data_IF_386721031140
#
_entry.id   IF_386721031140
#
_cell.length_a   1.000
_cell.length_b   1.000
_cell.length_c   1.000
_cell.angle_alpha   90.00
_cell.angle_beta   90.00
_cell.angle_gamma   90.00
#
_symmetry.space_group_name_H-M   'P 1'
#
loop_
_entity.id
_entity.type
_entity.pdbx_description
1 polymer ?
#
# COMPACT_ATOMS: atom_id res chain seq x y z
N UNK A 1 -12.85 17.77 20.94
CA UNK A 1 -13.32 17.23 19.55
C UNK A 1 -12.73 18.57 18.49
N UNK A 2 -12.38 17.47 17.03
CA UNK A 2 -12.37 18.62 16.01
C UNK A 2 -13.27 19.69 15.56
N UNK A 3 -13.49 20.41 14.85
CA UNK A 3 -14.90 21.00 14.50
C UNK A 3 -14.94 20.13 12.94
N UNK A 4 -16.01 19.57 12.67
CA UNK A 4 -16.31 18.93 11.58
C UNK A 4 -17.39 19.95 10.68
N UNK A 5 -17.20 20.21 9.39
CA UNK A 5 -18.12 20.76 8.73
C UNK A 5 -18.55 19.78 7.68
N UNK A 6 -19.37 19.66 7.02
CA UNK A 6 -20.05 19.17 5.67
C UNK A 6 -21.00 20.14 4.98
N UNK A 7 -20.09 19.25 3.52
CA UNK A 7 -20.79 20.21 2.34
C UNK A 7 -22.16 20.26 1.97
N UNK A 8 -23.39 20.77 2.01
CA UNK A 8 -24.50 20.71 1.02
C UNK A 8 -24.22 20.00 -0.12
N UNK A 9 -23.26 20.29 -1.26
CA UNK A 9 -23.38 20.00 -2.11
C UNK A 9 -22.90 18.01 -2.25
N UNK A 10 -23.46 18.05 -3.40
CA UNK A 10 -23.52 16.28 -3.59
C UNK A 10 -21.77 15.96 -3.86
N UNK A 11 -21.09 14.69 -3.40
CA UNK A 11 -19.65 14.98 -3.38
C UNK A 11 -19.37 15.08 -4.66
N UNK A 12 -20.01 14.62 -6.01
CA UNK A 12 -19.36 14.92 -7.31
C UNK A 12 -19.17 15.84 -7.43
N UNK A 13 -20.70 16.75 -7.52
CA UNK A 13 -20.45 18.38 -7.71
C UNK A 13 -19.73 19.55 -7.18
N UNK A 14 -19.28 18.83 -5.52
CA UNK A 14 -18.10 19.57 -5.14
C UNK A 14 -16.87 19.81 -5.25
N UNK A 15 -16.35 18.13 -6.32
CA UNK A 15 -15.24 18.10 -6.61
C UNK A 15 -14.78 18.46 -7.91
N UNK A 16 -16.21 18.36 -8.85
CA UNK A 16 -15.96 19.19 -9.88
C UNK A 16 -15.92 21.16 -9.91
N UNK A 17 -16.60 21.22 -9.40
CA UNK A 17 -17.02 23.24 -8.42
C UNK A 17 -15.09 23.10 -8.25
N UNK A 18 -14.50 22.14 -7.48
CA UNK A 18 -13.53 22.58 -6.67
C UNK A 18 -12.10 22.31 -8.49
N UNK A 19 -12.36 21.51 -9.35
CA UNK A 19 -11.66 21.41 -10.79
C UNK A 19 -12.10 22.80 -11.46
N UNK A 20 -12.96 23.35 -11.83
CA UNK A 20 -13.45 23.81 -11.96
C UNK A 20 -13.91 25.42 -12.23
N UNK A 21 -14.49 25.74 -11.15
CA UNK A 21 -14.38 27.06 -10.75
C UNK A 21 -13.48 27.38 -9.63
N UNK A 22 -12.77 26.31 -8.90
CA UNK A 22 -12.27 26.93 -7.11
C UNK A 22 -12.61 27.08 -6.34
N UNK A 23 -14.10 26.98 -6.58
CA UNK A 23 -15.27 27.08 -5.08
C UNK A 23 -15.99 25.91 -4.94
N UNK A 24 -16.85 25.77 -3.18
CA UNK A 24 -16.37 27.01 -2.56
C UNK A 24 -15.29 27.29 -1.89
N UNK A 25 -14.58 27.96 -1.32
CA UNK A 25 -13.16 27.80 -0.60
C UNK A 25 -13.06 27.20 0.85
N UNK A 26 -12.41 26.55 1.13
CA UNK A 26 -11.95 25.49 2.32
C UNK A 26 -11.79 26.59 3.34
N UNK A 27 -11.52 27.85 2.92
CA UNK A 27 -11.44 28.48 4.43
C UNK A 27 -12.55 29.63 4.93
N UNK A 28 -13.72 29.23 4.21
CA UNK A 28 -15.31 29.47 4.28
C UNK A 28 -15.99 28.76 5.27
N UNK A 29 -15.63 27.13 5.28
CA UNK A 29 -15.58 26.46 6.02
C UNK A 29 -15.61 26.50 7.34
N UNK A 30 -14.11 26.68 7.46
CA UNK A 30 -13.49 27.05 9.29
C UNK A 30 -12.86 27.94 9.11
N UNK A 31 -13.13 28.85 9.72
CA UNK A 31 -12.99 30.41 9.73
C UNK A 31 -11.81 30.20 11.21
N UNK A 32 -10.11 30.84 11.00
CA UNK A 32 -9.10 30.87 11.40
C UNK A 32 -8.45 29.55 10.82
N UNK A 33 -8.52 28.96 10.23
CA UNK A 33 -7.55 28.35 9.20
C UNK A 33 -6.36 29.07 8.38
N UNK A 34 -5.18 28.25 8.78
CA UNK A 34 -4.02 28.91 8.24
C UNK A 34 -3.57 28.14 7.08
N UNK A 35 -3.18 26.82 7.19
CA UNK A 35 -3.24 26.09 6.46
C UNK A 35 -4.17 25.10 5.55
N UNK A 36 -4.37 24.37 4.17
CA UNK A 36 -5.34 23.78 4.69
C UNK A 36 -4.34 22.50 3.75
N UNK A 37 -5.22 21.20 4.20
CA UNK A 37 -4.58 20.10 3.48
C UNK A 37 -5.36 19.16 2.95
N UNK A 38 -5.39 19.31 1.65
CA UNK A 38 -6.36 17.90 1.03
C UNK A 38 -5.72 16.54 1.10
N UNK A 39 -5.88 15.71 1.63
CA UNK A 39 -5.75 14.31 1.77
C UNK A 39 -5.66 13.37 0.53
N UNK A 40 -6.79 13.68 -0.49
CA UNK A 40 -6.60 12.92 -1.58
C UNK A 40 -6.78 13.86 -3.11
N UNK A 41 -7.05 13.61 -3.55
CA UNK A 41 -6.73 14.31 -5.30
C UNK A 41 -8.00 15.08 -5.32
N UNK A 42 -8.77 15.43 -3.78
CA UNK A 42 -9.87 15.72 -4.17
C UNK A 42 -9.75 17.33 -3.58
N UNK A 43 -8.73 18.34 -4.26
CA UNK A 43 -7.81 19.44 -4.36
C UNK A 43 -9.06 20.41 -4.39
N UNK A 44 -9.05 21.17 -3.05
CA UNK A 44 -9.94 22.18 -2.59
C UNK A 44 -9.68 23.60 -3.08
N UNK A 45 -10.96 24.88 -3.52
CA UNK A 45 -10.54 25.91 -3.89
C UNK A 45 -9.70 26.83 -2.19
N UNK A 46 -8.84 27.69 -2.64
CA UNK A 46 -8.30 28.07 -1.26
C UNK A 46 -7.61 29.28 -1.43
N UNK A 47 -7.11 30.51 -1.07
CA UNK A 47 -6.35 31.21 -1.18
C UNK A 47 -5.16 31.36 0.32
N UNK A 48 -5.33 30.10 0.98
CA UNK A 48 -4.22 29.90 2.03
C UNK A 48 -3.09 28.91 0.95
N UNK A 49 -2.12 28.47 1.92
CA UNK A 49 -1.45 27.65 1.96
C UNK A 49 -1.88 26.67 1.80
N UNK A 50 -1.61 25.57 0.69
CA UNK A 50 -2.30 24.39 0.21
C UNK A 50 -1.07 22.86 0.02
N UNK A 51 -1.09 22.37 1.03
CA UNK A 51 -1.14 20.72 1.31
C UNK A 51 -1.47 20.12 0.50
N UNK A 52 -1.20 19.07 -0.50
CA UNK A 52 -1.65 17.55 -0.80
C UNK A 52 -1.27 16.27 -0.65
N UNK A 53 -1.54 15.59 -0.07
CA UNK A 53 -1.40 14.54 -0.01
C UNK A 53 -1.47 13.41 -1.41
N UNK A 54 0.05 12.99 -1.92
CA UNK A 54 -0.17 12.33 -3.24
C UNK A 54 0.30 10.60 -2.58
N UNK A 55 -0.99 10.22 -3.12
CA UNK A 55 -0.74 8.47 -2.12
C UNK A 55 0.18 7.92 -3.48
N UNK A 56 -0.24 8.35 -5.12
CA UNK A 56 0.29 7.67 -5.96
C UNK A 56 -0.03 8.65 -6.44
N UNK A 57 0.60 8.13 -8.01
CA UNK A 57 0.62 8.68 -9.41
C UNK A 57 -0.31 7.53 -10.62
N UNK A 58 -0.88 6.59 -10.20
CA UNK A 58 -1.51 5.58 -11.03
C UNK A 58 -1.82 5.96 -12.25
N UNK A 59 -3.25 6.84 -11.86
CA UNK A 59 -3.46 7.70 -13.12
C UNK A 59 -2.50 7.98 -14.19
N UNK A 60 -1.21 8.50 -14.16
CA UNK A 60 -0.66 8.66 -15.32
C UNK A 60 -0.10 7.28 -15.70
N UNK A 61 0.39 6.35 -15.07
CA UNK A 61 1.02 5.00 -15.32
C UNK A 61 0.18 3.93 -15.99
N UNK A 62 -0.93 3.99 -15.41
CA UNK A 62 -2.17 2.92 -16.44
C UNK A 62 -3.50 3.66 -16.33
N UNK A 63 -3.77 5.28 -17.07
CA UNK A 63 -4.87 5.84 -17.03
C UNK A 63 -5.51 4.94 -17.87
N UNK A 64 -5.64 3.28 -18.45
CA UNK A 64 -6.88 2.32 -19.07
C UNK A 64 -7.42 2.22 -17.58
N UNK A 65 -6.77 2.32 -16.50
CA UNK A 65 -7.42 1.54 -15.41
C UNK A 65 -8.47 2.44 -14.67
N UNK A 66 -8.46 3.78 -15.43
CA UNK A 66 -9.81 4.93 -14.97
C UNK A 66 -10.69 5.11 -15.86
N UNK A 67 -11.68 5.26 -15.83
CA UNK A 67 -12.66 6.31 -16.39
C UNK A 67 -12.35 7.83 -17.23
N UNK A 68 -12.41 7.82 -18.25
CA UNK A 68 -12.39 9.00 -19.01
C UNK A 68 -12.54 10.03 -18.02
N UNK A 69 -13.63 10.54 -17.04
CA UNK A 69 -13.70 11.08 -16.04
C UNK A 69 -13.01 11.27 -14.88
N UNK A 70 -12.65 10.21 -14.16
CA UNK A 70 -11.99 9.86 -13.33
C UNK A 70 -10.15 10.80 -13.85
N UNK A 71 -9.76 10.02 -14.81
CA UNK A 71 -8.83 10.86 -15.36
C UNK A 71 -8.27 12.04 -15.74
N UNK A 72 -9.86 12.60 -16.17
CA UNK A 72 -9.72 14.03 -16.54
C UNK A 72 -10.00 15.04 -14.98
N UNK A 73 -10.50 14.34 -14.04
CA UNK A 73 -10.62 14.80 -12.46
C UNK A 73 -8.81 14.93 -12.17
N UNK A 74 -8.30 13.52 -12.13
CA UNK A 74 -6.82 13.35 -11.93
C UNK A 74 -6.25 14.70 -12.27
N UNK A 75 -5.69 14.64 -13.46
CA UNK A 75 -5.25 15.43 -14.57
C UNK A 75 -5.00 17.24 -13.95
N UNK A 76 -6.64 17.35 -14.14
CA UNK A 76 -6.71 18.84 -13.48
C UNK A 76 -6.57 19.17 -11.96
N UNK A 77 -6.59 17.92 -10.80
CA UNK A 77 -5.94 18.16 -9.66
C UNK A 77 -4.37 18.34 -9.59
N UNK A 78 -3.98 17.12 -10.17
CA UNK A 78 -2.22 17.57 -10.66
C UNK A 78 -1.95 18.67 -11.23
N UNK A 79 -2.57 19.17 -12.04
CA UNK A 79 -2.84 20.79 -12.85
C UNK A 79 -2.34 21.56 -11.76
N UNK A 80 -3.80 21.49 -11.13
CA UNK A 80 -3.44 22.55 -9.68
C UNK A 80 -2.17 22.35 -8.60
N UNK A 81 -1.74 21.68 -8.02
CA UNK A 81 -0.98 20.93 -7.52
C UNK A 81 0.40 21.76 -8.08
N UNK A 82 0.63 21.19 -9.17
CA UNK A 82 1.84 21.89 -10.03
C UNK A 82 1.66 23.31 -10.00
N UNK A 83 1.21 23.75 -10.17
CA UNK A 83 0.96 25.22 -10.27
C UNK A 83 1.53 26.17 -8.39
N UNK A 84 0.84 25.25 -7.75
CA UNK A 84 1.34 26.26 -6.45
C UNK A 84 0.79 25.63 -5.00
N UNK A 85 0.66 24.01 -5.04
CA UNK A 85 0.39 23.31 -3.54
C UNK A 85 2.08 22.73 -2.98
N UNK A 86 2.38 22.91 -2.19
CA UNK A 86 3.21 22.06 -1.36
C UNK A 86 2.52 20.47 -1.39
N UNK A 87 3.69 19.41 -1.26
CA UNK A 87 2.76 17.99 -1.85
C UNK A 87 3.87 17.63 -0.36
N UNK A 88 2.76 16.35 0.14
CA UNK A 88 3.47 15.43 1.15
C UNK A 88 3.08 14.32 0.49
N UNK A 89 4.40 13.29 0.25
CA UNK A 89 4.50 11.57 0.08
C UNK A 89 5.50 11.15 0.34
N UNK A 90 4.90 9.32 0.57
CA UNK A 90 6.10 8.45 1.05
C UNK A 90 7.53 8.80 0.35
N UNK A 91 7.41 8.78 -0.87
CA UNK A 91 8.72 8.79 -1.87
C UNK A 91 8.32 10.04 -3.19
N UNK A 92 9.41 10.96 -3.33
CA UNK A 92 9.33 11.66 -3.64
C UNK A 92 9.62 11.84 -5.85
N UNK A 93 10.24 10.53 -5.97
CA UNK A 93 10.66 10.57 -7.46
C UNK A 93 9.14 11.03 -8.52
N UNK A 94 8.00 10.05 -8.10
CA UNK A 94 7.35 10.49 -9.23
C UNK A 94 7.07 11.73 -9.23
N UNK A 95 6.91 12.53 -8.55
CA UNK A 95 6.15 13.50 -8.23
C UNK A 95 6.86 14.46 -8.65
N UNK A 96 8.52 14.63 -8.83
CA UNK A 96 9.31 15.45 -9.34
C UNK A 96 9.05 15.19 -10.92
N UNK A 97 9.06 14.09 -11.34
CA UNK A 97 8.97 13.33 -12.75
C UNK A 97 7.45 13.80 -13.52
N UNK A 98 6.56 13.81 -12.41
CA UNK A 98 5.16 14.82 -13.08
C UNK A 98 5.25 16.13 -13.18
N UNK A 99 6.18 16.66 -12.68
CA UNK A 99 6.46 18.21 -12.62
C UNK A 99 6.37 18.99 -12.02
N UNK A 100 6.11 18.32 -10.94
CA UNK A 100 6.18 19.03 -9.15
C UNK A 100 7.51 19.60 -8.45
N UNK A 101 7.57 20.94 -8.62
CA UNK A 101 9.05 21.37 -8.03
C UNK A 101 9.48 20.72 -6.71
N UNK A 102 10.82 20.17 -7.08
CA UNK A 102 11.18 19.22 -5.97
C UNK A 102 11.00 20.10 -5.02
N UNK A 103 11.49 21.79 -4.89
CA UNK A 103 11.54 22.04 -3.33
C UNK A 103 9.97 22.12 -2.38
N UNK A 104 9.01 21.68 -3.02
CA UNK A 104 8.12 21.55 -2.75
C UNK A 104 7.51 20.12 -2.52
N UNK A 105 7.99 19.35 -2.25
CA UNK A 105 7.69 17.66 -2.41
C UNK A 105 8.80 17.22 -1.08
N UNK A 106 7.60 17.31 0.26
CA UNK A 106 8.16 16.85 1.34
C UNK A 106 8.07 15.40 1.44
N UNK A 107 8.72 14.50 1.73
CA UNK A 107 9.00 12.83 1.91
C UNK A 107 8.30 13.02 3.68
N UNK A 108 7.34 12.07 3.57
CA UNK A 108 6.73 12.04 4.89
C UNK A 108 6.47 10.53 4.90
N UNK A 109 7.05 9.62 5.47
CA UNK A 109 6.85 7.79 5.39
C UNK A 109 5.20 7.85 6.00
N UNK A 110 4.67 6.90 5.83
CA UNK A 110 3.53 6.24 6.50
C UNK A 110 3.77 5.69 8.08
N UNK A 111 3.32 5.84 9.23
CA UNK A 111 3.14 5.11 10.36
C UNK A 111 2.71 3.59 9.90
N UNK A 112 2.65 2.50 10.94
CA UNK A 112 2.27 1.21 11.05
C UNK A 112 1.57 1.52 12.43
N UNK A 113 0.54 0.53 12.69
CA UNK A 113 -0.06 0.24 14.15
C UNK A 113 -0.32 -1.07 13.81
N UNK A 114 0.58 -1.74 14.66
CA UNK A 114 -0.22 -3.44 15.01
C UNK A 114 -0.67 -3.25 16.28
N UNK A 115 -2.04 -4.64 16.50
CA UNK A 115 -2.20 -5.04 17.50
C UNK A 115 -1.78 -5.84 18.10
N UNK A 116 -1.33 -6.73 19.68
CA UNK A 116 -1.06 -7.40 19.84
C UNK A 116 -1.65 -8.66 19.05
N UNK A 117 -0.76 -9.73 19.31
CA UNK A 117 -1.52 -11.12 18.81
C UNK A 117 -0.79 -12.03 19.32
N UNK A 118 -1.90 -13.02 20.08
CA UNK A 118 -1.69 -14.57 20.86
C UNK A 118 -1.37 -15.57 20.16
N UNK A 119 -0.37 -16.79 20.77
CA UNK A 119 -0.28 -17.89 19.59
C UNK A 119 -1.63 -18.68 19.17
N UNK A 120 -2.58 -18.25 20.76
CA UNK A 120 -3.89 -18.87 20.22
C UNK A 120 -4.74 -18.42 19.43
N UNK A 121 -4.69 -17.04 18.96
CA UNK A 121 -5.22 -16.16 18.35
C UNK A 121 -4.59 -16.62 16.94
N UNK A 122 -3.33 -16.79 16.87
CA UNK A 122 -3.25 -17.73 15.49
C UNK A 122 -3.21 -19.11 15.28
N UNK A 123 -3.40 -19.42 16.23
CA UNK A 123 -3.66 -21.24 16.11
C UNK A 123 -5.46 -21.13 15.93
N UNK A 124 -6.20 -20.21 16.28
CA UNK A 124 -7.45 -20.36 15.52
C UNK A 124 -7.94 -19.99 14.78
N UNK A 125 -7.39 -19.17 13.85
CA UNK A 125 -7.21 -18.84 12.72
C UNK A 125 -7.13 -19.70 12.01
N UNK A 126 -5.85 -20.52 12.27
CA UNK A 126 -5.43 -21.81 11.18
C UNK A 126 -6.37 -22.49 11.31
N UNK A 127 -7.29 -23.17 12.12
CA UNK A 127 -8.37 -24.08 12.39
C UNK A 127 -9.16 -23.79 11.79
N UNK A 128 -9.79 -22.14 11.55
CA UNK A 128 -10.93 -21.85 11.16
C UNK A 128 -10.71 -21.44 9.84
N UNK A 129 -9.58 -22.18 9.33
CA UNK A 129 -9.36 -21.68 7.89
C UNK A 129 -8.64 -22.81 7.20
N UNK A 130 -8.54 -24.46 8.15
CA UNK A 130 -8.09 -25.12 7.59
C UNK A 130 -6.49 -25.35 7.27
N UNK A 131 -5.76 -24.40 7.56
CA UNK A 131 -4.25 -24.21 7.61
C UNK A 131 -3.59 -25.24 8.31
N UNK A 132 -3.19 -26.30 7.82
CA UNK A 132 -2.42 -27.35 8.92
C UNK A 132 -0.98 -27.08 8.37
N UNK A 133 -0.51 -26.96 7.54
CA UNK A 133 0.94 -26.34 7.53
C UNK A 133 1.32 -24.75 7.46
N UNK A 134 2.62 -24.35 7.47
CA UNK A 134 3.44 -23.07 7.20
C UNK A 134 2.70 -22.47 5.86
N UNK A 135 2.85 -21.37 5.82
CA UNK A 135 2.03 -20.90 4.89
C UNK A 135 2.93 -19.81 4.57
N UNK A 136 2.95 -19.24 3.11
CA UNK A 136 2.90 -17.51 2.43
C UNK A 136 1.92 -17.21 2.49
N UNK A 137 2.05 -15.82 3.09
CA UNK A 137 0.91 -14.77 2.79
C UNK A 137 1.01 -13.72 1.79
N UNK A 138 -0.21 -14.06 0.84
CA UNK A 138 0.15 -12.06 -0.26
C UNK A 138 -1.59 -11.54 0.23
N UNK A 139 -1.48 -10.38 0.46
CA UNK A 139 -2.28 -9.59 0.75
C UNK A 139 -2.34 -8.25 -0.62
N UNK A 140 -3.73 -8.05 -0.69
CA UNK A 140 -4.38 -7.08 -1.76
C UNK A 140 -5.73 -7.01 -2.35
N UNK A 141 -5.83 -6.68 -3.00
CA UNK A 141 -7.37 -6.51 -4.27
C UNK A 141 -6.60 -7.31 -5.23
N UNK A 142 -7.08 -7.89 -5.73
CA UNK A 142 -6.86 -8.79 -6.88
C UNK A 142 -6.71 -7.43 -8.31
N UNK A 143 -6.20 -7.10 -8.39
CA UNK A 143 -5.86 -5.92 -10.20
C UNK A 143 -4.51 -6.49 -10.31
N UNK A 144 -4.14 -6.13 -11.32
CA UNK A 144 -3.05 -6.25 -12.40
C UNK A 144 -1.66 -6.18 -11.60
N UNK A 145 -1.75 -4.97 -11.07
CA UNK A 145 -0.91 -3.94 -10.76
C UNK A 145 0.27 -5.21 -9.49
N UNK A 146 -0.63 -6.04 -8.42
CA UNK A 146 -0.49 -6.22 -7.45
C UNK A 146 0.40 -7.78 -7.76
N UNK A 147 0.13 -7.82 -9.10
CA UNK A 147 1.03 -9.37 -9.67
C UNK A 147 1.11 -10.63 -9.45
N UNK A 148 -0.42 -10.55 -8.84
CA UNK A 148 -1.11 -12.20 -8.53
C UNK A 148 -0.48 -13.31 -9.45
N UNK A 149 -0.80 -13.23 -10.40
CA UNK A 149 -0.04 -14.36 -11.39
C UNK A 149 1.77 -14.83 -11.26
N UNK A 150 2.34 -13.80 -10.93
CA UNK A 150 3.71 -14.11 -10.59
C UNK A 150 3.93 -14.18 -9.21
N UNK A 151 2.70 -14.26 -8.50
CA UNK A 151 2.72 -14.78 -6.95
C UNK A 151 2.60 -16.56 -6.83
N UNK A 152 1.62 -16.44 -7.91
CA UNK A 152 1.01 -18.15 -8.27
C UNK A 152 2.17 -19.03 -8.84
N UNK A 153 2.93 -18.52 -10.13
CA UNK A 153 3.87 -18.69 -10.48
C UNK A 153 5.37 -19.28 -9.90
N UNK A 154 5.61 -18.19 -9.01
CA UNK A 154 6.29 -18.51 -8.11
C UNK A 154 5.93 -19.43 -6.86
N UNK A 155 4.90 -19.91 -6.38
CA UNK A 155 4.72 -20.33 -5.70
C UNK A 155 4.87 -21.81 -6.44
N UNK A 156 4.14 -21.95 -7.66
CA UNK A 156 4.45 -22.93 -7.71
C UNK A 156 5.32 -23.78 -8.13
N UNK A 157 6.56 -22.78 -8.04
CA UNK A 157 8.04 -23.68 -8.26
C UNK A 157 8.37 -23.93 -6.72
N UNK A 158 8.05 -22.94 -5.82
CA UNK A 158 8.67 -23.15 -4.25
C UNK A 158 7.47 -24.25 -3.58
N UNK A 159 6.72 -24.71 -4.00
CA UNK A 159 5.68 -25.42 -3.84
C UNK A 159 6.59 -27.58 -3.75
N UNK A 160 6.89 -27.31 -5.07
CA UNK A 160 8.14 -28.30 -5.33
C UNK A 160 9.03 -28.97 -4.77
N UNK A 161 9.63 -27.64 -3.80
CA UNK A 161 10.85 -27.90 -3.04
C UNK A 161 10.47 -27.81 -1.54
N UNK A 162 9.22 -27.13 -1.19
CA UNK A 162 8.73 -27.07 0.01
C UNK A 162 6.99 -27.57 -0.23
N UNK A 163 7.18 -29.02 -0.50
CA UNK A 163 5.94 -29.13 -0.05
C UNK A 163 5.09 -29.00 1.27
N UNK A 164 5.66 -28.86 2.35
CA UNK A 164 5.25 -28.82 3.44
C UNK A 164 4.29 -27.03 3.43
N UNK A 165 4.69 -25.86 2.63
CA UNK A 165 4.40 -24.50 3.03
C UNK A 165 2.78 -24.25 1.52
N UNK A 166 2.05 -23.89 2.28
CA UNK A 166 1.13 -23.48 1.65
C UNK A 166 0.79 -22.27 1.32
N UNK A 167 -0.11 -21.57 0.37
CA UNK A 167 -0.26 -20.03 -0.18
C UNK A 167 -1.45 -19.45 -0.05
N UNK A 168 -1.30 -18.64 1.34
CA UNK A 168 -3.03 -18.02 1.92
C UNK A 168 -2.78 -16.82 1.14
N UNK A 169 -3.84 -15.94 0.08
CA UNK A 169 -4.44 -15.39 -0.74
C UNK A 169 -5.35 -14.51 -0.12
N UNK A 170 -5.18 -13.44 0.27
CA UNK A 170 -6.13 -12.15 1.63
C UNK A 170 -6.61 -11.18 0.93
N UNK A 171 -7.86 -10.52 0.65
CA UNK A 171 -8.34 -9.66 0.08
C UNK A 171 -9.20 -9.36 -0.81
N UNK A 172 -9.84 -8.58 -1.01
CA UNK A 172 -11.67 -8.25 -2.02
C UNK A 172 -11.30 -9.11 -3.73
N UNK A 173 -11.91 -9.55 -4.21
CA UNK A 173 -12.06 -9.91 -5.44
C UNK A 173 -11.82 -8.04 -6.47
N UNK A 174 -11.55 -8.31 -7.02
CA UNK A 174 -10.30 -6.79 -7.69
C UNK A 174 -10.99 -7.27 -9.35
N UNK A 175 -10.49 -6.33 -9.87
CA UNK A 175 -10.98 -6.21 -11.39
C UNK A 175 -10.64 -6.49 -12.61
N UNK A 176 -10.51 -7.21 -13.91
CA UNK A 176 -9.51 -7.40 -15.06
C UNK A 176 -10.03 -8.69 -15.15
N UNK A 177 -9.33 -9.49 -15.85
CA UNK A 177 -9.28 -10.83 -16.49
C UNK A 177 -8.55 -11.98 -15.56
N UNK A 178 -9.07 -12.50 -14.63
CA UNK A 178 -8.43 -13.64 -13.94
C UNK A 178 -8.69 -14.65 -14.27
N UNK A 179 -8.81 -14.84 -15.50
CA UNK A 179 -8.91 -16.53 -15.78
C UNK A 179 -7.65 -16.90 -15.93
N UNK A 180 -6.27 -16.74 -15.71
CA UNK A 180 -5.06 -17.26 -15.62
C UNK A 180 -4.47 -17.72 -14.08
N UNK A 181 -5.19 -16.71 -13.52
CA UNK A 181 -5.07 -16.74 -11.64
C UNK A 181 -5.87 -17.62 -11.39
N UNK A 182 -7.54 -18.25 -11.67
CA UNK A 182 -8.35 -19.14 -11.33
C UNK A 182 -7.56 -20.83 -12.22
N UNK A 183 -7.14 -20.70 -13.24
CA UNK A 183 -6.47 -22.06 -13.72
C UNK A 183 -5.58 -22.51 -12.76
N UNK A 184 -4.84 -21.15 -12.49
CA UNK A 184 -3.23 -21.41 -11.70
C UNK A 184 -3.23 -22.02 -10.22
N UNK A 185 -4.89 -21.42 -9.86
CA UNK A 185 -5.06 -21.65 -8.17
C UNK A 185 -6.06 -23.56 -8.17
N UNK A 186 -6.40 -23.96 -9.52
CA UNK A 186 -7.25 -25.03 -9.98
C UNK A 186 -5.88 -26.02 -9.79
N UNK A 187 -4.70 -25.97 -10.28
CA UNK A 187 -3.88 -26.87 -10.56
C UNK A 187 -2.78 -26.59 -9.42
N UNK A 188 -2.78 -25.86 -8.89
CA UNK A 188 -2.39 -26.05 -7.46
C UNK A 188 -2.93 -26.44 -6.10
N UNK A 189 -4.32 -26.70 -6.77
CA UNK A 189 -4.80 -27.61 -5.90
C UNK A 189 -5.15 -26.67 -4.39
N UNK A 190 -5.59 -28.20 -3.40
CA UNK A 190 -5.78 -27.62 -2.08
C UNK A 190 -4.25 -26.80 -1.55
N UNK A 191 -3.65 -26.72 -1.94
CA UNK A 191 -2.44 -25.46 -1.77
C UNK A 191 -2.56 -24.34 -2.04
N UNK A 192 -3.63 -23.70 -2.47
CA UNK A 192 -3.86 -22.53 -2.09
C UNK A 192 -4.87 -22.11 -1.57
N UNK A 193 -5.18 -21.20 -0.61
CA UNK A 193 -6.47 -21.26 0.19
C UNK A 193 -6.88 -19.51 -0.30
N UNK A 194 -7.71 -19.22 -0.79
CA UNK A 194 -8.26 -18.06 -0.95
C UNK A 194 -9.29 -17.29 -0.13
N UNK A 195 -8.97 -16.70 1.07
CA UNK A 195 -10.16 -16.24 1.90
C UNK A 195 -10.80 -15.24 2.13
N UNK A 196 -10.59 -14.52 0.92
CA UNK A 196 -11.33 -13.18 0.79
C UNK A 196 -10.95 -12.00 1.35
N UNK A 197 -11.91 -11.24 1.79
CA UNK A 197 -11.90 -10.31 2.68
C UNK A 197 -11.93 -10.63 4.45
N UNK A 198 -10.57 -10.19 4.66
CA UNK A 198 -10.70 -10.77 6.66
C UNK A 198 -10.52 -9.03 7.54
N UNK A 199 -11.57 -9.26 8.85
CA UNK A 199 -11.02 -8.55 10.01
C UNK A 199 -10.38 -8.11 10.47
N UNK A 200 -9.74 -6.77 10.86
CA UNK A 200 -8.38 -6.61 11.36
C UNK A 200 -8.23 -7.74 12.42
N UNK A 201 -7.98 -8.32 13.11
CA UNK A 201 -7.86 -9.47 13.86
C UNK A 201 -7.87 -10.50 13.60
N UNK A 202 -8.35 -11.02 12.07
CA UNK A 202 -7.47 -11.90 11.50
C UNK A 202 -6.71 -11.64 10.11
N UNK A 203 -6.48 -10.78 9.97
CA UNK A 203 -5.74 -10.04 9.20
C UNK A 203 -4.33 -9.79 9.70
N UNK A 204 -4.23 -9.42 11.08
CA UNK A 204 -3.47 -9.80 11.94
C UNK A 204 -3.13 -10.95 12.41
N UNK A 205 -3.66 -11.94 12.57
CA UNK A 205 -3.10 -13.47 12.83
C UNK A 205 -2.93 -13.91 11.63
N UNK A 206 -3.52 -13.08 10.37
CA UNK A 206 -2.54 -14.08 9.16
C UNK A 206 -1.04 -13.31 8.61
N UNK A 207 -1.22 -12.42 9.19
CA UNK A 207 1.01 -11.59 9.14
C UNK A 207 1.10 -12.70 10.10
N UNK A 208 1.27 -12.49 11.59
CA UNK A 208 1.54 -13.03 12.59
C UNK A 208 2.36 -14.19 11.91
N UNK A 209 1.05 -15.24 11.68
CA UNK A 209 1.31 -16.78 11.55
C UNK A 209 1.99 -17.59 10.13
N UNK A 210 2.17 -16.49 9.11
CA UNK A 210 2.79 -16.52 8.16
C UNK A 210 4.43 -17.01 8.23
N UNK A 211 4.93 -17.88 6.95
CA UNK A 211 6.13 -18.17 7.28
C UNK A 211 6.75 -17.06 6.90
N UNK A 212 6.28 -16.56 5.63
CA UNK A 212 6.95 -15.65 4.48
C UNK A 212 5.43 -14.71 3.89
N UNK A 213 6.06 -13.29 3.78
CA UNK A 213 5.34 -12.45 3.41
C UNK A 213 5.81 -12.43 1.35
N UNK A 214 4.83 -12.45 0.38
CA UNK A 214 4.83 -11.99 -0.84
C UNK A 214 4.16 -10.93 -1.58
N UNK A 215 5.08 -10.32 -1.69
CA UNK A 215 4.60 -8.95 -2.70
C UNK A 215 4.97 -8.34 -3.50
N UNK A 216 5.28 -8.86 -4.73
CA UNK A 216 6.12 -8.58 -5.76
C UNK A 216 5.29 -7.57 -6.35
N UNK A 217 4.41 -6.31 -6.31
CA UNK A 217 3.73 -5.37 -6.97
C UNK A 217 5.15 -4.75 -8.12
N UNK A 218 4.34 -4.66 -9.04
CA UNK A 218 4.61 -3.92 -9.97
C UNK A 218 5.14 -2.43 -9.68
N UNK A 219 4.33 -1.83 -8.61
CA UNK A 219 4.38 -0.43 -8.52
C UNK A 219 3.62 -0.48 -7.27
N UNK A 220 3.98 0.18 -6.84
CA UNK A 220 2.94 1.24 -5.41
C UNK A 220 3.24 2.44 -5.12
N UNK A 221 2.15 3.19 -4.15
CA UNK A 221 2.28 4.79 -3.94
C UNK A 221 3.13 4.26 -2.57
N UNK A 222 3.22 3.71 -1.51
CA UNK A 222 4.10 3.21 -0.71
C UNK A 222 4.18 1.85 -0.62
N UNK A 223 3.65 1.09 0.08
CA UNK A 223 4.13 -1.07 0.25
C UNK A 223 3.17 -0.97 1.71
N UNK A 224 2.09 -0.45 2.37
CA UNK A 224 1.80 -0.86 3.58
C UNK A 224 1.62 -2.19 4.15
N UNK A 225 1.53 -3.23 3.11
CA UNK A 225 1.49 -4.30 3.40
C UNK A 225 2.59 -4.73 3.60
N UNK A 226 3.96 -4.31 3.25
CA UNK A 226 5.13 -4.66 3.36
C UNK A 226 5.72 -4.46 4.55
N UNK A 227 5.31 -3.00 5.08
CA UNK A 227 5.49 -2.60 6.54
C UNK A 227 4.61 -3.43 7.20
N UNK A 228 3.46 -3.77 7.43
CA UNK A 228 2.40 -4.66 8.39
C UNK A 228 2.99 -5.85 8.53
N UNK A 229 3.65 -6.64 7.53
CA UNK A 229 4.14 -7.74 7.93
C UNK A 229 5.28 -7.65 8.54
N UNK A 230 6.48 -6.73 7.92
CA UNK A 230 7.51 -6.59 9.17
C UNK A 230 7.14 -6.48 10.41
N UNK A 231 5.99 -5.39 10.64
CA UNK A 231 5.87 -5.03 12.19
C UNK A 231 4.70 -6.75 12.97
N UNK A 232 5.04 -7.35 12.37
CA UNK A 232 4.72 -8.55 12.44
C UNK A 232 5.48 -9.46 12.65
N UNK A 233 6.80 -9.27 12.69
CA UNK A 233 7.51 -9.78 12.45
C UNK A 233 7.91 -11.27 11.11
N UNK A 234 6.83 -11.00 10.25
CA UNK A 234 7.05 -11.74 8.63
C UNK A 234 7.74 -11.28 8.06
N UNK A 235 8.91 -12.26 7.58
CA UNK A 235 10.21 -12.11 6.44
C UNK A 235 9.40 -12.03 5.20
N UNK A 236 10.11 -10.68 4.42
CA UNK A 236 9.67 -10.35 3.61
C UNK A 236 10.13 -10.30 2.41
N UNK A 237 9.54 -10.69 0.67
CA UNK A 237 9.75 -11.14 -0.19
C UNK A 237 9.04 -10.08 -0.82
N UNK A 238 9.55 -8.93 -1.67
CA UNK A 238 9.01 -7.71 -2.61
C UNK A 238 10.02 -7.56 -3.86
N UNK A 239 9.41 -6.58 -4.37
CA UNK A 239 9.80 -6.03 -6.02
C UNK A 239 11.03 -4.96 -5.67
N UNK A 240 12.11 -5.28 -6.43
CA UNK A 240 12.93 -4.56 -6.91
C UNK A 240 12.39 -3.35 -7.42
N UNK A 241 13.35 -2.58 -7.70
CA UNK A 241 13.48 -0.88 -8.28
C UNK A 241 12.20 -0.15 -7.79
N UNK A 242 11.34 -0.42 -6.24
CA UNK A 242 10.03 0.21 -6.21
C UNK A 242 9.92 1.10 -4.80
N UNK A 243 9.12 1.74 -4.58
CA UNK A 243 8.95 2.04 -3.34
C UNK A 243 8.98 1.19 -2.16
N UNK A 244 8.56 -0.16 -2.61
CA UNK A 244 8.84 -1.16 -1.20
C UNK A 244 10.03 -1.80 -1.03
N UNK A 245 11.35 -1.57 -1.91
CA UNK A 245 12.66 -1.27 -2.14
C UNK A 245 12.90 -0.64 -0.41
N UNK A 246 12.35 0.93 -0.87
CA UNK A 246 13.05 1.64 0.11
C UNK A 246 12.55 1.73 1.64
N UNK A 247 11.07 1.04 1.94
CA UNK A 247 9.92 0.73 2.74
C UNK A 247 11.32 -0.51 3.68
N UNK A 248 11.15 -1.83 2.42
CA UNK A 248 11.59 -2.82 3.70
C UNK A 248 13.57 -2.64 3.84
N UNK A 249 14.34 -1.43 2.74
CA UNK A 249 15.50 -1.53 2.98
C UNK A 249 16.26 -3.15 3.04
N UNK A 250 17.11 -3.17 3.95
CA UNK A 250 17.94 -4.12 3.83
C UNK A 250 16.95 -5.65 5.20
N UNK A 251 15.59 -5.11 5.40
CA UNK A 251 15.20 -5.98 5.95
C UNK A 251 13.87 -7.04 5.31
N UNK A 252 14.00 -7.09 3.76
CA UNK A 252 13.41 -8.04 2.83
C UNK A 252 14.51 -8.42 1.82
N UNK A 253 13.65 -9.51 0.73
CA UNK A 253 14.64 -9.55 -0.09
C UNK A 253 13.74 -9.46 -1.19
N UNK A 254 14.38 -8.73 -1.84
CA UNK A 254 14.32 -8.10 -3.02
C UNK A 254 14.13 -9.30 -4.71
N UNK A 255 12.91 -9.19 -5.38
CA UNK A 255 13.22 -9.57 -6.52
C UNK A 255 12.65 -9.12 -7.44
N UNK A 256 12.95 -9.32 -8.94
CA UNK A 256 12.15 -8.52 -9.92
C UNK A 256 10.59 -9.28 -9.94
N UNK A 257 10.24 -8.43 -10.31
CA UNK A 257 8.95 -8.53 -10.22
C UNK A 257 8.48 -9.31 -11.15
N UNK A 258 8.62 -9.35 -12.40
CA UNK A 258 8.26 -10.34 -13.60
C UNK A 258 9.10 -11.74 -13.96
N UNK A 259 9.89 -12.01 -12.64
CA UNK A 259 10.49 -12.92 -12.43
C UNK A 259 10.13 -13.95 -11.71
N UNK A 260 8.76 -14.79 -12.00
CA UNK A 260 8.56 -16.07 -10.76
C UNK A 260 10.08 -17.03 -10.54
N UNK A 261 10.82 -17.25 -10.78
CA UNK A 261 11.95 -17.67 -10.31
C UNK A 261 12.67 -17.35 -9.58
N UNK A 262 12.86 -15.89 -9.93
CA UNK A 262 13.65 -15.12 -8.75
C UNK A 262 12.76 -14.93 -7.47
N UNK A 263 11.75 -14.68 -7.48
CA UNK A 263 10.61 -14.70 -6.63
C UNK A 263 10.66 -16.11 -5.88
N UNK A 264 10.48 -17.19 -6.41
CA UNK A 264 10.05 -18.17 -6.20
C UNK A 264 11.97 -18.73 -5.29
N UNK A 265 13.20 -18.17 -5.29
CA UNK A 265 14.05 -18.70 -4.76
C UNK A 265 14.23 -17.62 -3.75
N UNK A 266 14.15 -16.42 -3.62
CA UNK A 266 13.78 -15.41 -2.79
C UNK A 266 13.10 -16.14 -1.38
N UNK A 267 11.91 -16.26 -1.95
CA UNK A 267 10.58 -17.25 -0.69
C UNK A 267 11.22 -18.55 -0.44
N UNK A 268 12.16 -19.06 -1.03
CA UNK A 268 13.11 -20.30 -0.20
C UNK A 268 13.84 -19.82 0.58
N UNK A 269 15.05 -18.92 0.22
CA UNK A 269 15.35 -18.37 1.22
C UNK A 269 14.37 -18.13 2.61
N UNK A 270 13.37 -17.07 2.42
CA UNK A 270 12.52 -16.13 3.47
C UNK A 270 11.85 -17.23 4.25
N UNK A 271 11.41 -18.30 3.64
CA UNK A 271 10.69 -19.38 4.44
C UNK A 271 11.78 -20.63 5.37
N UNK A 272 13.05 -20.86 4.77
CA UNK A 272 13.79 -21.47 4.80
C UNK A 272 15.42 -20.72 5.93
N UNK A 273 16.15 -20.75 5.40
CA UNK A 273 17.74 -20.10 6.54
C UNK A 273 17.72 -18.82 7.15
N UNK A 274 16.74 -17.71 5.85
CA UNK A 274 17.23 -16.58 6.43
C UNK A 274 15.56 -16.06 7.41
N UNK A 275 14.95 -16.79 7.45
CA UNK A 275 13.75 -16.81 8.28
C UNK A 275 14.06 -15.79 9.64
N UNK A 276 14.95 -16.49 10.48
CA UNK A 276 14.99 -15.79 11.53
C UNK A 276 15.49 -14.47 11.83
N UNK A 277 16.64 -14.31 10.82
CA UNK A 277 17.02 -13.42 10.76
C UNK A 277 16.15 -11.82 10.20
N UNK A 278 15.69 -12.65 8.88
CA UNK A 278 14.73 -11.58 8.26
C UNK A 278 13.29 -11.14 9.03
N UNK A 279 13.16 -11.70 10.16
CA UNK A 279 11.98 -11.68 11.13
C UNK A 279 12.64 -10.28 11.85
N UNK A 280 13.83 -10.68 12.46
CA UNK A 280 14.05 -9.56 13.15
C UNK A 280 14.71 -8.63 12.64
N UNK A 281 15.35 -8.20 12.07
CA UNK A 281 15.36 -7.42 10.83
C UNK A 281 14.28 -6.31 10.50
N UNK A 282 13.10 -7.14 10.10
CA UNK A 282 11.73 -6.47 9.72
C UNK A 282 11.05 -5.78 10.98
N UNK A 283 10.84 -6.35 12.45
CA UNK A 283 10.68 -5.73 13.25
C UNK A 283 11.36 -4.38 13.62
N UNK A 284 12.76 -4.39 13.48
CA UNK A 284 13.44 -3.32 13.97
C UNK A 284 13.45 -2.15 12.64
N UNK A 285 13.38 -2.75 11.44
CA UNK A 285 12.79 -1.67 10.25
C UNK A 285 11.55 -1.30 10.98
N UNK A 286 10.35 -2.12 10.55
CA UNK A 286 9.12 -1.54 11.16
C UNK A 286 9.04 -0.22 12.06
N UNK A 287 9.38 -0.69 13.62
CA UNK A 287 9.74 0.06 14.56
C UNK A 287 10.62 1.94 14.23
N UNK A 288 10.57 2.11 12.51
CA UNK A 288 11.02 3.53 12.39
C UNK A 288 9.90 3.56 11.93
N UNK A 289 9.14 3.27 11.90
CA UNK A 289 8.04 3.64 10.84
C UNK A 289 6.40 4.05 11.83
N UNK A 290 6.87 5.47 12.63
CA UNK A 290 5.65 5.43 13.54
C UNK A 290 4.61 6.61 13.10
N UNK A 291 3.39 6.44 13.72
CA UNK A 291 2.83 7.82 13.43
C UNK A 291 2.74 8.62 13.88
N UNK A 292 3.20 8.77 15.03
CA UNK A 292 4.03 10.10 15.68
C UNK A 292 5.08 11.07 14.84
N UNK A 293 5.75 10.02 14.17
CA UNK A 293 7.21 10.46 13.49
C UNK A 293 6.07 11.26 11.94
N UNK A 294 5.45 10.47 11.91
CA UNK A 294 4.39 11.15 10.05
C UNK A 294 3.49 12.38 10.98
N UNK A 295 3.48 12.13 11.70
CA UNK A 295 2.46 13.66 12.04
C UNK A 295 3.42 14.83 12.65
N UNK A 296 4.69 14.76 13.10
CA UNK A 296 5.84 15.18 13.70
C UNK A 296 6.05 16.06 12.06
N UNK A 297 6.68 15.46 11.13
CA UNK A 297 6.84 16.18 9.85
C UNK A 297 5.71 16.74 9.01
N UNK A 298 4.36 16.37 9.30
CA UNK A 298 3.26 17.05 8.82
C UNK A 298 3.28 18.24 9.44
N UNK A 299 3.32 18.32 10.98
CA UNK A 299 3.64 19.60 11.38
C UNK A 299 4.52 21.24 11.14
N UNK A 300 5.64 20.11 10.66
CA UNK A 300 7.04 20.93 10.16
C UNK A 300 6.34 21.28 8.84
N UNK A 301 6.13 20.45 8.04
CA UNK A 301 5.56 21.34 6.53
C UNK A 301 4.42 22.49 6.94
N UNK A 302 3.50 21.98 7.90
CA UNK A 302 2.49 23.55 8.07
C UNK A 302 3.15 24.15 8.61
N UNK A 303 4.00 24.31 9.63
CA UNK A 303 4.87 25.13 10.35
C UNK A 303 5.55 25.88 9.32
N UNK A 304 6.62 25.11 8.17
CA UNK A 304 7.55 25.97 7.23
C UNK A 304 5.90 27.14 6.00
N UNK A 305 4.69 26.90 6.51
CA UNK A 305 4.13 27.61 5.26
C UNK A 305 3.27 28.59 5.78
N UNK A 306 3.40 28.68 7.07
CA UNK A 306 2.64 30.39 8.09
C UNK A 306 3.96 30.98 8.98
#
# INVERSE_FOLDING_TARGET
SLPLQFSRLPRRLLYDSWNYLGRPLAEAALPGTQVVHATTWAVPGTHLPLVVTVHDLAFLRSPEHFTARGNRHFQRSLARVRAGADVVRATAEDCVDAGIASKRVHVVPHGVRTRPVTDAEVTAFRDAHDLGGEYVLWTGTHEPRKNLSGVLGAFRLLSRAHPEVDLVLVGPAGWGDDSQEQRLVADLGGRVHVLGRLGDADLAAAYRGARAFVFPSLWEGFGLPVLEAMAYGTPVVTSRGTCMEEVCGRAGLLAEATDPEEIAARLGDAVGPAHDELAQAGLERAATFTWEACAAAHAEVYASLV
#
